data_IF_353757923562
#
_entry.id   IF_353757923562
#
_cell.length_a   1.000
_cell.length_b   1.000
_cell.length_c   1.000
_cell.angle_alpha   90.00
_cell.angle_beta   90.00
_cell.angle_gamma   90.00
#
_symmetry.space_group_name_H-M   'P 1'
#
loop_
_entity.id
_entity.type
_entity.pdbx_description
1 polymer ?
#
# COMPACT_ATOMS: atom_id res chain seq x y z
N UNK A 1 -55.10 60.77 -6.22
CA UNK A 1 -54.91 59.17 -6.68
C UNK A 1 -55.76 58.25 -7.55
N UNK A 2 -54.52 58.19 -8.58
CA UNK A 2 -53.69 56.39 -8.57
C UNK A 2 -52.86 57.60 -9.18
N UNK A 3 -51.69 56.84 -9.69
CA UNK A 3 -50.78 57.42 -10.64
C UNK A 3 -50.33 55.70 -11.66
N UNK A 4 -50.11 56.17 -12.59
CA UNK A 4 -49.88 55.58 -14.04
C UNK A 4 -48.36 54.98 -14.32
N UNK A 5 -48.26 53.99 -14.76
CA UNK A 5 -47.19 53.19 -15.19
C UNK A 5 -46.34 54.43 -15.94
N UNK A 6 -44.85 54.20 -15.42
CA UNK A 6 -44.11 53.99 -16.65
C UNK A 6 -42.93 53.49 -16.48
N UNK A 7 -42.64 52.50 -17.76
CA UNK A 7 -41.42 52.04 -17.68
C UNK A 7 -40.45 52.55 -18.25
N UNK A 8 -38.99 52.21 -17.70
CA UNK A 8 -37.92 52.77 -18.43
C UNK A 8 -37.21 51.59 -18.68
N UNK A 9 -37.36 51.02 -19.50
CA UNK A 9 -36.49 49.80 -19.74
C UNK A 9 -35.06 50.33 -19.31
N UNK A 10 -33.67 49.63 -18.86
CA UNK A 10 -32.46 49.68 -19.08
C UNK A 10 -31.73 48.22 -19.40
N UNK A 11 -31.70 48.02 -20.81
CA UNK A 11 -30.87 46.65 -21.06
C UNK A 11 -29.38 46.46 -20.53
N UNK A 12 -28.83 45.56 -19.87
CA UNK A 12 -27.35 45.43 -19.89
C UNK A 12 -27.63 43.76 -19.85
N UNK A 13 -28.17 43.09 -20.40
CA UNK A 13 -27.26 41.42 -20.96
C UNK A 13 -26.04 41.20 -21.67
N UNK A 14 -24.98 41.46 -21.38
CA UNK A 14 -23.87 40.74 -21.46
C UNK A 14 -22.75 40.90 -19.85
N UNK A 15 -22.16 39.77 -20.08
CA UNK A 15 -20.98 38.95 -18.86
C UNK A 15 -21.63 38.19 -18.18
N UNK A 16 -22.22 37.31 -18.65
CA UNK A 16 -22.41 36.15 -17.55
C UNK A 16 -21.33 35.14 -18.25
N UNK A 17 -21.48 34.85 -19.55
CA UNK A 17 -20.88 34.32 -19.98
C UNK A 17 -19.21 34.66 -20.26
N UNK A 18 -18.70 35.86 -20.24
CA UNK A 18 -17.29 36.05 -19.78
C UNK A 18 -16.67 35.73 -18.84
N UNK A 19 -17.45 35.42 -17.69
CA UNK A 19 -16.98 35.29 -16.36
C UNK A 19 -16.97 33.68 -16.31
N UNK A 20 -18.07 33.14 -17.22
CA UNK A 20 -17.91 31.36 -17.32
C UNK A 20 -16.75 31.04 -18.12
N UNK A 21 -16.23 31.61 -19.38
CA UNK A 21 -15.02 31.91 -19.97
C UNK A 21 -13.73 31.80 -19.11
N UNK A 22 -13.71 32.48 -18.68
CA UNK A 22 -12.45 33.33 -17.07
C UNK A 22 -12.35 31.85 -16.64
N UNK A 23 -13.75 31.29 -15.89
CA UNK A 23 -13.69 29.83 -15.37
C UNK A 23 -13.17 28.63 -15.86
N UNK A 24 -13.51 28.51 -17.84
CA UNK A 24 -12.73 27.37 -18.16
C UNK A 24 -11.50 27.78 -18.30
N UNK A 25 -10.73 28.70 -18.13
CA UNK A 25 -9.18 28.93 -18.42
C UNK A 25 -8.31 29.39 -17.39
N UNK A 26 -8.79 28.19 -15.78
CA UNK A 26 -7.82 28.17 -15.02
C UNK A 26 -7.42 26.70 -15.16
N UNK A 27 -5.92 26.73 -15.51
CA UNK A 27 -5.80 24.94 -15.56
C UNK A 27 -5.71 24.49 -14.17
N UNK A 28 -6.66 24.09 -13.22
CA UNK A 28 -7.06 23.36 -12.39
C UNK A 28 -7.10 21.94 -12.93
N UNK A 29 -5.12 21.18 -13.04
CA UNK A 29 -5.75 19.94 -12.80
C UNK A 29 -5.93 20.00 -11.28
N UNK A 30 -6.59 19.14 -11.13
CA UNK A 30 -7.04 18.75 -9.38
C UNK A 30 -5.69 18.06 -8.69
N UNK A 31 -5.65 18.17 -7.74
CA UNK A 31 -4.59 17.57 -6.72
C UNK A 31 -4.59 16.33 -6.92
N UNK A 32 -3.27 15.21 -7.84
CA UNK A 32 -2.90 13.93 -7.61
C UNK A 32 -3.03 13.42 -6.65
N UNK A 33 -3.98 12.05 -6.86
CA UNK A 33 -4.47 11.64 -5.51
C UNK A 33 -3.32 10.48 -5.38
N UNK A 34 -2.85 10.02 -4.58
CA UNK A 34 -2.16 9.12 -4.88
C UNK A 34 -2.22 7.62 -3.99
N UNK A 35 -2.43 6.75 -4.61
CA UNK A 35 -2.89 5.17 -3.89
C UNK A 35 -2.00 4.16 -3.47
N UNK A 36 -1.97 3.39 -2.55
CA UNK A 36 -1.33 1.88 -2.10
C UNK A 36 -2.25 1.04 -2.59
N UNK A 37 -1.30 0.43 -3.76
CA UNK A 37 -2.53 -0.76 -4.48
C UNK A 37 -2.47 -2.04 -3.73
N UNK A 38 -1.05 -2.27 -3.49
CA UNK A 38 -0.76 -2.94 -2.78
C UNK A 38 0.52 -3.03 -1.92
N UNK A 39 0.70 -4.21 -0.75
CA UNK A 39 2.15 -4.10 0.19
C UNK A 39 2.58 -5.36 0.78
N UNK A 40 3.92 -5.26 0.79
CA UNK A 40 4.47 -7.04 1.28
C UNK A 40 5.63 -6.97 2.35
N UNK A 41 5.74 -7.90 3.32
CA UNK A 41 6.88 -7.84 3.56
C UNK A 41 7.13 -9.07 4.18
N UNK A 42 8.71 -9.49 4.26
CA UNK A 42 9.45 -10.97 4.47
C UNK A 42 8.67 -11.24 6.12
N UNK A 43 8.37 -12.30 6.18
CA UNK A 43 7.87 -13.29 7.39
C UNK A 43 9.51 -13.70 8.00
N UNK A 44 9.66 -14.23 7.16
CA UNK A 44 11.40 -14.81 7.49
C UNK A 44 12.69 -14.29 6.48
N UNK A 45 13.30 -14.34 7.25
CA UNK A 45 14.61 -13.45 6.30
C UNK A 45 15.00 -13.87 4.69
N UNK A 46 15.35 -13.41 4.29
CA UNK A 46 15.59 -13.90 2.39
C UNK A 46 17.03 -14.23 2.23
N UNK A 47 17.27 -15.65 2.08
CA UNK A 47 18.38 -15.29 0.81
C UNK A 47 18.80 -14.77 0.02
N UNK A 48 19.98 -14.33 0.32
CA UNK A 48 20.44 -13.11 -1.19
C UNK A 48 19.77 -13.75 -2.66
N UNK A 49 19.61 -14.96 -2.74
CA UNK A 49 19.26 -15.36 -4.73
C UNK A 49 17.49 -14.69 -4.88
N UNK A 50 17.18 -14.82 -3.39
CA UNK A 50 15.69 -14.32 -2.75
C UNK A 50 15.04 -13.42 -2.79
N UNK A 51 16.08 -11.73 -2.86
CA UNK A 51 16.08 -10.63 -3.13
C UNK A 51 14.75 -10.41 -3.87
N UNK A 52 14.18 -10.73 -5.16
CA UNK A 52 13.23 -10.87 -5.79
C UNK A 52 11.70 -11.03 -5.64
N UNK A 53 11.76 -12.24 -4.95
CA UNK A 53 11.18 -12.57 -4.07
C UNK A 53 9.54 -11.67 -3.61
N UNK A 54 10.43 -10.79 -2.81
CA UNK A 54 9.01 -9.72 -2.16
C UNK A 54 8.36 -8.66 -3.27
N UNK A 55 9.01 -8.24 -4.16
CA UNK A 55 8.97 -8.00 -5.32
C UNK A 55 7.90 -8.27 -6.23
N UNK A 56 8.24 -9.86 -6.43
CA UNK A 56 7.43 -10.51 -7.42
C UNK A 56 5.94 -10.82 -6.93
N UNK A 57 6.05 -10.99 -4.89
CA UNK A 57 4.90 -11.23 -4.46
C UNK A 57 4.32 -10.14 -4.75
N UNK A 58 5.05 -9.07 -4.41
CA UNK A 58 4.25 -7.78 -4.60
C UNK A 58 2.90 -7.69 -5.63
N UNK A 59 4.05 -7.55 -7.21
CA UNK A 59 3.62 -7.50 -8.53
C UNK A 59 1.73 -8.12 -8.73
N UNK A 60 2.26 -9.09 -8.15
CA UNK A 60 0.99 -10.73 -7.67
C UNK A 60 -0.16 -10.30 -7.05
N UNK A 61 0.32 -9.39 -5.91
CA UNK A 61 -0.98 -8.72 -4.98
C UNK A 61 -1.75 -7.52 -5.64
N UNK A 62 -0.66 -6.85 -6.18
CA UNK A 62 -0.91 -5.25 -6.85
C UNK A 62 -1.98 -5.85 -8.22
N UNK A 63 -1.54 -6.82 -8.66
CA UNK A 63 -2.52 -7.13 -10.00
C UNK A 63 -2.21 -5.65 -11.26
N UNK A 64 -1.06 -5.46 -11.27
CA UNK A 64 -0.35 -4.40 -11.86
C UNK A 64 -0.09 -5.34 -13.14
N UNK A 65 -0.21 -5.29 -14.74
CA UNK A 65 0.68 -5.81 -15.37
C UNK A 65 2.01 -4.88 -15.29
N UNK A 66 3.56 -6.24 -15.41
CA UNK A 66 4.32 -5.79 -15.50
C UNK A 66 4.93 -4.67 -16.43
N UNK A 67 4.53 -4.68 -17.66
CA UNK A 67 4.42 -3.43 -18.64
C UNK A 67 3.90 -2.13 -17.84
N UNK A 68 3.20 -1.93 -16.92
CA UNK A 68 3.03 -0.82 -16.46
C UNK A 68 3.77 -0.24 -15.84
N UNK A 69 4.55 -1.33 -14.89
CA UNK A 69 5.67 -0.92 -13.56
C UNK A 69 6.52 -0.02 -14.71
N UNK A 70 6.82 1.19 -14.87
CA UNK A 70 7.91 1.98 -15.36
C UNK A 70 9.03 2.30 -14.21
N UNK A 71 8.93 2.08 -13.34
CA UNK A 71 10.15 2.26 -12.13
C UNK A 71 9.89 1.57 -10.80
N UNK A 72 11.11 0.70 -11.06
CA UNK A 72 11.69 0.28 -9.46
C UNK A 72 12.50 0.82 -8.74
N UNK A 73 12.43 1.30 -7.24
CA UNK A 73 12.93 2.27 -6.25
C UNK A 73 13.58 0.96 -5.29
N UNK A 74 14.88 0.75 -5.28
CA UNK A 74 15.10 -0.12 -4.14
C UNK A 74 15.97 0.66 -2.91
N UNK A 75 15.66 0.86 -1.83
CA UNK A 75 16.20 1.38 -0.60
C UNK A 75 17.07 -0.03 -0.12
N UNK A 76 18.39 0.68 0.18
CA UNK A 76 18.96 -0.56 0.81
C UNK A 76 20.33 0.21 1.64
N UNK A 77 20.79 -0.93 2.44
CA UNK A 77 22.41 -0.68 2.83
C UNK A 77 23.41 -0.69 2.26
N UNK A 78 24.28 -0.14 2.64
CA UNK A 78 25.65 -0.26 1.61
C UNK A 78 25.91 -1.88 1.47
N UNK A 79 26.16 -2.33 2.34
CA UNK A 79 26.52 -4.06 2.49
C UNK A 79 26.04 -4.33 1.25
N UNK A 80 24.23 -4.63 1.58
CA UNK A 80 23.56 -5.01 0.29
C UNK A 80 23.80 -4.45 -0.77
N UNK A 81 23.79 -3.57 -1.12
CA UNK A 81 23.83 -2.76 -2.58
C UNK A 81 24.99 -3.35 -3.32
N UNK A 82 26.05 -3.75 -2.49
CA UNK A 82 26.99 -4.30 -3.45
C UNK A 82 26.92 -5.62 -3.89
N UNK A 83 25.35 -6.49 -3.65
CA UNK A 83 24.85 -8.21 -3.98
C UNK A 83 23.82 -7.73 -4.41
N UNK A 84 23.16 -6.58 -4.87
CA UNK A 84 22.14 -6.50 -5.96
C UNK A 84 22.38 -5.72 -6.94
N UNK A 85 22.12 -6.76 -7.81
CA UNK A 85 22.33 -6.39 -9.63
C UNK A 85 20.76 -5.80 -9.78
N UNK A 86 20.25 -4.32 -9.82
CA UNK A 86 18.92 -3.97 -9.89
C UNK A 86 19.11 -4.50 -11.74
N UNK A 87 19.49 -4.34 -12.70
CA UNK A 87 19.10 -4.50 -13.71
C UNK A 87 19.22 -6.20 -14.32
N UNK A 88 19.56 -6.69 -13.83
CA UNK A 88 19.38 -8.05 -13.88
C UNK A 88 18.11 -8.58 -12.96
N UNK A 89 17.58 -8.21 -11.47
CA UNK A 89 16.24 -7.92 -11.17
C UNK A 89 15.36 -7.59 -11.97
N UNK A 90 14.91 -6.37 -12.31
CA UNK A 90 14.24 -6.37 -13.59
C UNK A 90 13.72 -6.88 -14.78
N UNK A 91 15.02 -7.91 -14.75
CA UNK A 91 14.89 -8.40 -16.34
C UNK A 91 14.38 -9.61 -15.50
N UNK A 92 14.61 -10.06 -14.81
CA UNK A 92 14.39 -11.73 -14.27
C UNK A 92 12.93 -11.81 -13.60
N UNK A 93 12.60 -9.99 -13.31
CA UNK A 93 11.09 -10.12 -12.87
C UNK A 93 9.69 -9.37 -13.93
N UNK A 94 10.53 -9.41 -15.19
CA UNK A 94 10.05 -9.19 -16.21
C UNK A 94 9.07 -7.86 -16.40
N UNK A 95 10.40 -6.51 -15.48
CA UNK A 95 9.93 -5.52 -15.74
C UNK A 95 10.27 -4.89 -17.15
N UNK A 96 9.81 -5.04 -18.20
CA UNK A 96 10.87 -4.91 -19.50
C UNK A 96 10.38 -2.91 -19.62
N UNK A 97 11.41 -2.30 -20.19
CA UNK A 97 11.58 -0.58 -19.58
C UNK A 97 11.66 -0.22 -18.60
N UNK A 98 11.42 -1.02 -17.68
CA UNK A 98 11.61 -0.17 -15.73
C UNK A 98 12.99 0.72 -15.60
N UNK A 99 12.70 1.68 -15.21
CA UNK A 99 13.68 2.14 -14.48
C UNK A 99 13.88 1.97 -13.15
N UNK A 100 15.24 1.66 -12.90
CA UNK A 100 15.82 1.22 -11.65
C UNK A 100 16.47 2.03 -11.03
N UNK A 101 16.11 2.39 -9.89
CA UNK A 101 17.19 3.28 -8.96
C UNK A 101 17.10 2.56 -7.63
N UNK A 102 18.84 2.71 -7.34
CA UNK A 102 18.91 2.06 -5.74
C UNK A 102 19.23 3.39 -5.09
N UNK A 103 18.62 3.40 -3.89
CA UNK A 103 19.36 4.24 -2.92
C UNK A 103 19.72 3.81 -1.51
N UNK A 104 21.09 4.28 -1.38
CA UNK A 104 21.64 4.02 -0.21
C UNK A 104 20.87 5.03 0.81
N UNK A 105 20.71 4.54 2.19
CA UNK A 105 20.30 4.13 3.46
C UNK A 105 21.01 5.42 4.08
N UNK A 106 21.18 6.25 3.11
CA UNK A 106 21.98 7.90 3.75
C UNK A 106 21.51 8.90 4.86
N UNK A 107 19.99 8.71 4.90
CA UNK A 107 18.97 9.27 5.41
C UNK A 107 18.00 8.63 5.82
N UNK A 108 17.05 9.17 6.71
CA UNK A 108 16.21 8.56 7.85
C UNK A 108 15.46 7.86 7.09
N UNK A 109 15.39 6.23 7.79
CA UNK A 109 14.35 5.60 7.08
C UNK A 109 13.79 5.42 5.78
N UNK A 110 15.22 5.66 4.81
CA UNK A 110 14.63 5.72 3.47
C UNK A 110 13.63 6.90 3.01
N UNK A 111 13.34 7.52 3.48
CA UNK A 111 12.33 8.51 3.32
C UNK A 111 12.80 9.49 1.46
N UNK A 112 13.75 9.45 1.00
CA UNK A 112 13.96 10.08 0.10
C UNK A 112 13.86 8.92 -1.05
N UNK A 113 13.67 8.01 -0.79
CA UNK A 113 13.34 6.31 -1.89
C UNK A 113 11.50 6.98 -1.84
N UNK A 114 10.85 7.22 -0.60
CA UNK A 114 10.04 7.44 -1.29
C UNK A 114 9.30 8.58 -1.93
N UNK A 115 10.12 9.62 -1.52
CA UNK A 115 10.22 10.89 -2.31
C UNK A 115 10.05 11.30 -3.45
N UNK A 116 11.32 10.02 -4.04
CA UNK A 116 11.69 9.92 -5.18
C UNK A 116 9.98 9.37 -5.92
N UNK A 117 9.64 8.37 -5.38
CA UNK A 117 8.62 7.90 -6.08
C UNK A 117 7.27 8.36 -5.85
N UNK A 118 6.74 9.37 -5.16
CA UNK A 118 5.93 10.59 -5.13
C UNK A 118 6.41 11.44 -5.84
N UNK A 119 7.32 12.13 -6.45
CA UNK A 119 8.09 12.85 -7.37
C UNK A 119 7.90 12.11 -8.85
N UNK A 120 7.84 10.85 -9.28
CA UNK A 120 7.84 10.23 -10.38
C UNK A 120 5.97 10.05 -10.69
N UNK A 121 5.15 9.91 -9.78
CA UNK A 121 4.22 9.87 -9.82
C UNK A 121 3.15 10.83 -10.25
N UNK A 122 4.04 12.00 -9.74
CA UNK A 122 3.61 13.48 -9.58
C UNK A 122 3.97 13.52 -11.20
N UNK A 123 4.95 13.50 -11.76
CA UNK A 123 6.08 13.64 -13.33
C UNK A 123 4.88 13.03 -14.32
N UNK A 124 4.55 12.13 -14.17
CA UNK A 124 3.95 10.59 -14.46
C UNK A 124 2.84 10.20 -14.15
N UNK A 125 1.37 10.62 -14.50
CA UNK A 125 0.44 9.91 -13.74
C UNK A 125 -0.25 8.92 -14.22
N UNK A 126 0.49 8.29 -15.53
CA UNK A 126 0.56 7.34 -16.49
C UNK A 126 1.25 5.80 -15.40
N UNK A 127 2.17 6.12 -14.74
CA UNK A 127 2.97 5.61 -13.92
C UNK A 127 2.23 4.25 -12.55
N UNK A 128 3.40 3.27 -13.19
CA UNK A 128 3.17 2.62 -11.40
C UNK A 128 4.58 2.53 -11.20
N UNK A 129 4.35 2.73 -9.67
CA UNK A 129 5.93 2.74 -9.31
C UNK A 129 6.38 1.71 -8.04
N UNK A 130 6.69 0.97 -7.54
CA UNK A 130 7.08 0.07 -6.96
C UNK A 130 8.68 0.85 -5.65
N UNK A 131 8.45 0.83 -4.63
CA UNK A 131 9.05 1.12 -3.92
C UNK A 131 9.53 0.17 -2.86
N UNK A 132 10.48 -0.47 -2.63
CA UNK A 132 11.09 -1.81 -1.94
C UNK A 132 12.39 -1.16 -1.11
N UNK A 133 12.22 -1.84 0.09
CA UNK A 133 13.27 -1.51 1.26
C UNK A 133 13.86 -3.03 1.11
N UNK A 134 14.85 -3.56 1.68
CA UNK A 134 15.75 -4.80 1.55
C UNK A 134 17.14 -4.17 2.12
N UNK A 135 17.26 -4.64 3.58
CA UNK A 135 18.56 -4.67 4.60
C UNK A 135 18.19 -5.72 4.99
N UNK A 136 19.61 -6.28 5.80
CA UNK A 136 20.45 -7.08 6.57
C UNK A 136 19.50 -6.67 7.86
N UNK A 137 18.78 -8.02 8.22
CA UNK A 137 18.33 -7.96 9.66
C UNK A 137 18.87 -7.97 10.70
N UNK A 138 19.19 -6.36 11.62
CA UNK A 138 19.57 -6.61 13.05
C UNK A 138 18.47 -7.73 13.96
N UNK A 139 19.86 -8.30 14.53
CA UNK A 139 19.40 -9.45 15.64
C UNK A 139 18.59 -8.63 16.35
N UNK A 140 18.23 -7.47 16.45
CA UNK A 140 17.18 -7.13 18.00
C UNK A 140 15.66 -6.71 17.12
N UNK A 141 14.92 -7.66 16.62
CA UNK A 141 13.86 -6.81 15.76
C UNK A 141 12.59 -7.75 16.85
N UNK A 142 13.21 -7.99 17.58
CA UNK A 142 11.91 -8.30 19.02
C UNK A 142 11.22 -7.02 19.23
N UNK A 143 10.35 -6.75 18.94
CA UNK A 143 9.55 -5.59 19.14
C UNK A 143 7.98 -5.37 18.53
N UNK A 144 8.47 -4.03 17.90
CA UNK A 144 6.90 -2.92 17.83
C UNK A 144 6.50 -3.30 16.83
N UNK A 145 6.44 -4.16 15.72
CA UNK A 145 4.85 -4.74 14.68
C UNK A 145 4.83 -5.83 15.54
N UNK A 146 3.25 -5.50 15.73
CA UNK A 146 2.37 -6.91 15.67
C UNK A 146 2.63 -7.82 14.16
N UNK A 147 2.52 -8.50 13.55
CA UNK A 147 2.72 -9.28 12.63
C UNK A 147 1.15 -9.00 12.03
N UNK A 148 0.35 -8.72 11.58
CA UNK A 148 -0.39 -9.16 10.32
C UNK A 148 -0.24 -10.33 9.76
N UNK A 149 -1.02 -11.63 9.55
CA UNK A 149 -0.52 -12.47 8.15
C UNK A 149 -0.62 -11.77 6.97
N UNK A 150 -2.00 -10.57 7.04
CA UNK A 150 -2.07 -9.86 5.50
C UNK A 150 -0.50 -9.37 5.05
N UNK A 151 0.14 -9.01 5.71
CA UNK A 151 1.46 -8.20 5.67
C UNK A 151 3.02 -8.74 5.12
N UNK A 152 2.68 -10.58 5.72
CA UNK A 152 3.40 -11.35 5.22
C UNK A 152 3.35 -12.00 3.57
N UNK A 153 4.47 -11.93 3.20
CA UNK A 153 4.74 -12.54 1.95
C UNK A 153 4.34 -14.02 2.19
N UNK A 154 3.75 -14.96 0.95
CA UNK A 154 3.78 -16.13 0.38
C UNK A 154 4.74 -17.15 1.10
N UNK A 155 4.62 -17.73 1.62
CA UNK A 155 6.07 -18.79 2.01
C UNK A 155 6.29 -19.19 0.73
N UNK A 156 7.85 -19.13 0.25
CA UNK A 156 8.00 -20.33 -0.63
C UNK A 156 8.47 -21.56 -0.84
N UNK A 157 8.04 -22.11 -1.36
CA UNK A 157 8.11 -23.62 -1.18
C UNK A 157 9.71 -23.60 -0.94
N UNK A 158 10.32 -23.87 -0.28
CA UNK A 158 11.81 -24.42 -0.01
C UNK A 158 11.90 -25.54 -0.55
N UNK A 159 12.65 -25.59 -1.74
CA UNK A 159 13.04 -26.65 -2.48
C UNK A 159 13.64 -27.39 -1.65
N UNK A 160 13.60 -28.90 -1.26
CA UNK A 160 13.79 -30.25 -0.44
C UNK A 160 15.52 -29.94 -0.61
N UNK A 161 16.24 -29.90 0.32
CA UNK A 161 17.28 -29.93 0.47
C UNK A 161 17.69 -31.25 0.50
N UNK A 162 18.14 -32.25 -0.67
CA UNK A 162 18.88 -32.88 0.17
C UNK A 162 19.74 -33.13 1.11
N UNK A 163 19.61 -33.29 2.58
CA UNK A 163 20.65 -33.37 3.64
C UNK A 163 21.71 -34.20 3.01
N UNK A 164 22.76 -33.24 2.77
CA UNK A 164 24.27 -33.04 2.52
C UNK A 164 24.91 -32.83 4.27
N UNK A 165 25.67 -33.53 4.45
CA UNK A 165 26.25 -33.51 5.59
C UNK A 165 26.76 -32.12 5.77
N UNK A 166 26.36 -32.02 7.07
CA UNK A 166 26.64 -30.30 7.77
C UNK A 166 28.41 -30.24 8.16
N UNK A 167 29.36 -29.65 6.90
CA UNK A 167 30.42 -29.46 7.52
C UNK A 167 29.87 -27.55 8.41
N UNK A 168 30.39 -27.80 9.94
CA UNK A 168 30.19 -27.15 10.74
C UNK A 168 30.55 -25.59 11.03
N UNK A 169 31.65 -25.65 9.48
CA UNK A 169 32.29 -24.18 9.39
C UNK A 169 32.00 -23.13 8.47
N UNK A 170 30.71 -22.90 8.05
CA UNK A 170 30.08 -21.94 7.10
C UNK A 170 30.11 -20.83 7.86
N UNK A 171 30.08 -19.71 7.58
CA UNK A 171 29.25 -18.65 8.06
C UNK A 171 27.60 -18.61 7.34
N UNK A 172 27.12 -18.53 8.22
CA UNK A 172 25.53 -17.92 8.15
C UNK A 172 25.37 -16.92 7.32
N UNK A 173 24.87 -17.18 5.94
CA UNK A 173 25.01 -16.41 4.91
C UNK A 173 23.90 -14.85 5.39
N UNK A 174 24.31 -13.73 5.66
CA UNK A 174 23.62 -12.92 6.39
C UNK A 174 22.15 -12.86 5.80
N UNK A 175 21.22 -12.75 6.57
CA UNK A 175 19.54 -12.98 6.35
C UNK A 175 19.26 -11.67 6.02
N UNK A 176 18.38 -11.28 5.40
CA UNK A 176 17.56 -9.99 4.48
C UNK A 176 16.49 -9.88 4.91
N UNK A 177 16.20 -8.59 5.51
CA UNK A 177 14.75 -8.22 5.82
C UNK A 177 14.28 -7.30 4.96
N UNK A 178 12.68 -7.25 4.37
CA UNK A 178 12.55 -6.91 3.11
C UNK A 178 11.52 -6.64 3.09
N UNK A 179 10.80 -5.13 2.38
CA UNK A 179 9.18 -4.82 2.63
C UNK A 179 8.83 -4.16 0.81
N UNK A 180 8.13 -4.13 0.34
CA UNK A 180 7.59 -3.71 -0.80
C UNK A 180 6.30 -2.86 -0.72
N UNK A 181 5.83 -2.02 -1.53
CA UNK A 181 4.68 -1.28 -1.86
C UNK A 181 4.92 -0.62 -3.23
N UNK A 182 3.36 -0.71 -3.83
CA UNK A 182 2.88 -0.57 -5.21
C UNK A 182 2.22 0.80 -4.30
N UNK A 183 2.76 1.92 -5.58
CA UNK A 183 1.91 3.23 -5.85
C UNK A 183 1.75 3.33 -7.52
N UNK A 184 0.05 4.04 -7.31
CA UNK A 184 -0.48 4.40 -8.29
C UNK A 184 -1.46 5.95 -8.13
N UNK A 185 -1.48 6.16 -9.00
CA UNK A 185 -2.05 7.50 -9.52
C UNK A 185 -3.87 6.94 -8.83
N UNK A 186 -4.99 7.87 -9.07
CA UNK A 186 -6.13 7.64 -9.27
C UNK A 186 -6.69 7.54 -10.69
N UNK A 187 -5.97 7.88 -11.66
CA UNK A 187 -5.71 7.97 -13.07
C UNK A 187 -5.43 6.37 -13.66
N UNK A 188 -4.48 5.76 -12.99
CA UNK A 188 -4.01 4.14 -12.83
C UNK A 188 -5.11 3.16 -12.70
N UNK A 189 -5.46 4.22 -11.02
CA UNK A 189 -6.32 2.69 -10.26
C UNK A 189 -7.73 2.75 -10.91
N UNK A 190 -8.46 3.24 -11.37
CA UNK A 190 -9.42 3.25 -12.59
C UNK A 190 -9.20 2.77 -13.51
N UNK A 191 -7.98 3.38 -14.49
CA UNK A 191 -8.01 2.76 -15.87
C UNK A 191 -7.17 1.22 -15.72
N UNK A 192 -6.66 0.80 -14.50
CA UNK A 192 -6.51 -0.56 -14.32
C UNK A 192 -7.61 -1.51 -13.38
N UNK A 193 -8.28 -0.64 -13.07
CA UNK A 193 -9.68 -1.16 -12.44
C UNK A 193 -9.27 -1.99 -11.15
N UNK A 194 -7.78 -1.19 -10.53
CA UNK A 194 -6.93 -1.46 -9.70
C UNK A 194 -8.40 -1.30 -7.75
N UNK A 195 -8.40 -2.22 -7.03
CA UNK A 195 -8.66 -2.09 -5.69
C UNK A 195 -7.81 -1.48 -4.49
N UNK A 196 -7.67 -0.10 -4.33
CA UNK A 196 -6.64 0.30 -3.48
C UNK A 196 -6.72 -0.49 -2.13
N UNK A 197 -5.59 -0.27 -1.46
CA UNK A 197 -5.51 -0.44 0.52
C UNK A 197 -5.45 1.03 0.82
N UNK A 198 -5.09 1.84 0.57
CA UNK A 198 -5.10 3.12 1.16
C UNK A 198 -4.69 4.25 0.08
N UNK A 199 -5.15 5.46 0.57
CA UNK A 199 -4.75 6.63 0.10
C UNK A 199 -3.76 7.38 1.04
N UNK A 200 -2.96 8.49 0.14
CA UNK A 200 -2.14 8.90 0.80
C UNK A 200 -2.71 10.35 0.47
N UNK A 201 -3.29 10.92 1.81
CA UNK A 201 -4.04 12.34 1.72
C UNK A 201 -2.91 13.30 1.63
N UNK A 202 -1.92 13.12 2.04
CA UNK A 202 -0.83 14.04 2.06
C UNK A 202 0.53 13.90 2.64
N UNK A 203 1.41 14.75 2.30
CA UNK A 203 2.88 14.55 2.70
C UNK A 203 3.54 16.02 2.65
N UNK A 204 3.95 15.89 3.86
CA UNK A 204 4.68 17.34 4.21
C UNK A 204 5.85 17.12 5.36
N UNK A 205 6.80 18.23 5.03
CA UNK A 205 7.53 18.04 5.86
C UNK A 205 7.59 19.64 6.72
N UNK A 206 7.61 19.48 7.92
CA UNK A 206 7.47 20.83 8.80
C UNK A 206 8.08 20.47 10.39
N UNK A 207 8.85 21.52 10.80
CA UNK A 207 9.19 21.94 12.10
C UNK A 207 8.48 21.63 13.06
N UNK A 208 7.00 22.25 12.88
CA UNK A 208 6.13 22.00 14.08
C UNK A 208 4.96 21.20 13.75
N UNK A 209 5.30 19.92 14.46
CA UNK A 209 4.98 18.77 14.26
C UNK A 209 3.48 18.89 14.95
N UNK A 210 3.24 19.80 15.79
CA UNK A 210 1.80 19.50 16.98
C UNK A 210 0.71 20.40 15.73
N UNK A 211 1.43 21.73 15.20
CA UNK A 211 0.87 22.94 14.07
C UNK A 211 0.83 21.93 12.73
N UNK A 212 1.69 21.06 12.42
CA UNK A 212 1.60 20.26 11.44
C UNK A 212 0.52 19.23 11.00
N UNK A 213 0.38 18.74 12.52
CA UNK A 213 -0.86 17.72 12.25
C UNK A 213 -2.35 17.90 12.15
N UNK A 214 -2.22 19.48 13.30
CA UNK A 214 -3.63 19.97 13.22
C UNK A 214 -3.74 20.31 12.15
N UNK A 215 -3.54 20.91 11.23
CA UNK A 215 -3.51 21.65 10.24
C UNK A 215 -3.56 20.36 8.83
N UNK A 216 -3.18 19.20 9.23
CA UNK A 216 -3.54 18.23 8.34
C UNK A 216 -4.74 17.46 8.36
N UNK A 217 -5.53 17.31 10.05
CA UNK A 217 -6.55 16.60 10.91
C UNK A 217 -7.92 17.85 9.78
N UNK A 218 -7.39 19.06 9.80
CA UNK A 218 -8.03 19.90 9.60
C UNK A 218 -8.68 19.65 7.97
N UNK A 219 -7.59 20.20 7.24
CA UNK A 219 -7.89 19.51 6.13
C UNK A 219 -8.79 18.30 5.53
N UNK A 220 -8.73 17.82 6.36
CA UNK A 220 -9.27 16.44 5.98
C UNK A 220 -10.77 16.22 6.59
N UNK A 221 -10.93 17.43 7.30
CA UNK A 221 -12.56 17.54 8.20
C UNK A 221 -12.47 16.79 9.36
N UNK A 222 -10.89 16.63 9.85
CA UNK A 222 -10.97 15.22 11.19
C UNK A 222 -10.36 15.77 12.71
N UNK A 223 -10.78 15.64 13.63
CA UNK A 223 -9.82 15.72 14.75
C UNK A 223 -8.86 15.12 15.28
N UNK A 224 -7.88 15.50 15.83
CA UNK A 224 -6.62 14.71 15.83
C UNK A 224 -6.73 13.47 16.73
N UNK A 225 -7.68 13.41 17.63
CA UNK A 225 -8.22 12.62 18.44
C UNK A 225 -8.84 11.68 17.66
N UNK A 226 -9.73 11.81 16.30
CA UNK A 226 -9.87 10.54 15.69
C UNK A 226 -9.17 10.20 14.58
N UNK A 227 -7.79 10.52 14.62
CA UNK A 227 -6.68 9.96 14.01
C UNK A 227 -6.77 8.37 14.44
N UNK A 228 -6.86 7.09 14.31
CA UNK A 228 -6.95 5.83 14.76
C UNK A 228 -5.34 5.46 15.37
N UNK A 229 -4.37 5.97 15.05
CA UNK A 229 -3.07 5.65 14.90
C UNK A 229 -2.37 6.58 14.35
N UNK A 230 -1.01 6.71 15.31
CA UNK A 230 -0.14 7.81 15.16
C UNK A 230 1.33 6.80 15.20
N UNK A 231 2.32 7.01 14.18
CA UNK A 231 2.99 5.96 14.35
C UNK A 231 4.67 6.96 14.30
N UNK A 232 5.14 6.90 15.25
CA UNK A 232 6.17 8.21 15.87
C UNK A 232 7.48 7.52 15.39
N UNK A 233 8.32 8.01 14.54
CA UNK A 233 10.07 7.38 14.15
C UNK A 233 10.61 8.63 14.93
N UNK A 234 11.33 8.16 15.87
CA UNK A 234 12.96 9.06 16.38
C UNK A 234 13.87 8.78 16.35
N UNK A 235 14.99 9.64 16.04
CA UNK A 235 16.40 9.72 15.87
C UNK A 235 17.26 9.21 17.26
N UNK A 236 16.58 9.61 18.69
CA UNK A 236 16.69 8.85 19.28
C UNK A 236 15.72 8.40 20.28
N UNK A 237 15.95 7.38 21.12
CA UNK A 237 15.23 6.40 21.97
C UNK A 237 14.67 7.46 22.54
N UNK A 238 13.29 8.06 22.78
CA UNK A 238 12.46 8.68 23.67
C UNK A 238 10.87 7.76 24.18
N UNK A 239 10.33 8.72 25.29
CA UNK A 239 8.83 8.00 25.87
C UNK A 239 7.90 8.90 25.20
N UNK A 240 6.89 8.21 25.24
CA UNK A 240 5.90 8.99 24.74
C UNK A 240 5.27 10.84 26.16
N UNK A 241 5.81 10.57 27.33
CA UNK A 241 5.73 11.55 28.19
C UNK A 241 7.16 12.38 27.79
N UNK A 242 8.18 12.22 27.28
CA UNK A 242 8.73 13.02 27.04
C UNK A 242 8.52 14.13 25.95
N UNK A 243 7.32 14.07 25.43
CA UNK A 243 6.37 14.42 24.02
C UNK A 243 5.40 15.63 24.35
N UNK A 244 5.47 16.53 25.15
CA UNK A 244 4.25 17.24 25.54
C UNK A 244 3.24 17.38 24.64
N UNK A 245 3.30 17.38 23.01
CA UNK A 245 2.66 17.73 22.10
C UNK A 245 1.61 16.44 22.24
N UNK A 246 2.34 15.29 22.61
CA UNK A 246 1.61 14.01 21.84
C UNK A 246 0.36 14.24 23.23
N UNK A 247 0.83 14.06 24.53
CA UNK A 247 -0.34 14.50 25.88
C UNK A 247 -1.77 15.30 25.55
N UNK A 248 -1.34 16.54 24.78
CA UNK A 248 -2.05 17.55 24.55
C UNK A 248 -3.58 16.97 23.13
N UNK A 249 -2.49 16.13 22.63
CA UNK A 249 -3.40 15.77 21.08
C UNK A 249 -4.35 14.75 21.15
N UNK A 250 -4.30 14.17 22.87
CA UNK A 250 -5.16 13.33 23.02
C UNK A 250 -5.37 11.89 21.89
N UNK A 251 -4.45 11.94 21.29
CA UNK A 251 -4.47 10.17 20.50
C UNK A 251 -4.69 9.05 20.77
N UNK A 252 -5.48 8.26 20.01
CA UNK A 252 -6.15 6.82 20.94
C UNK A 252 -4.71 6.30 21.14
N UNK A 253 -4.15 5.90 19.89
CA UNK A 253 -3.23 4.87 19.68
C UNK A 253 -1.71 5.63 19.18
N UNK A 254 -0.74 5.47 19.68
CA UNK A 254 0.55 6.53 19.40
C UNK A 254 1.75 5.09 19.69
N UNK A 255 2.52 4.41 18.49
CA UNK A 255 3.20 3.96 18.66
C UNK A 255 5.02 4.67 18.46
N UNK A 256 5.82 4.29 18.87
CA UNK A 256 7.21 4.85 18.95
C UNK A 256 8.30 4.13 18.35
N UNK A 257 8.94 4.51 17.23
CA UNK A 257 9.70 3.64 16.96
C UNK A 257 11.36 4.31 16.96
N UNK A 258 12.28 3.69 16.65
CA UNK A 258 13.49 4.17 16.87
C UNK A 258 13.85 3.68 14.90
N UNK A 259 14.47 4.83 14.41
CA UNK A 259 14.83 4.85 13.31
C UNK A 259 15.73 4.28 12.46
N UNK A 260 16.27 3.92 13.22
CA UNK A 260 17.58 2.57 13.01
C UNK A 260 17.13 0.93 12.88
N UNK A 261 15.78 0.76 13.30
CA UNK A 261 15.32 -0.35 13.37
C UNK A 261 13.73 -0.34 12.40
N UNK A 262 13.42 0.52 11.97
CA UNK A 262 11.92 0.64 10.85
C UNK A 262 12.42 1.75 9.92
N UNK A 263 11.70 1.21 8.74
CA UNK A 263 11.55 2.15 7.79
C UNK A 263 10.35 2.31 6.77
N UNK A 264 10.40 3.69 6.11
CA UNK A 264 9.27 3.93 5.45
C UNK A 264 8.22 2.76 5.16
N UNK A 265 8.71 1.99 4.35
CA UNK A 265 8.34 0.92 3.41
C UNK A 265 7.41 -0.26 4.53
N UNK A 266 8.11 -0.19 5.66
CA UNK A 266 7.71 -1.24 6.45
C UNK A 266 6.33 -0.71 7.24
N UNK A 267 7.03 1.11 7.82
CA UNK A 267 5.76 1.57 8.73
C UNK A 267 3.97 1.92 7.22
N UNK A 268 4.32 1.69 6.43
CA UNK A 268 3.37 1.61 5.37
C UNK A 268 2.53 1.01 4.91
N UNK A 269 3.61 -0.29 4.98
CA UNK A 269 3.16 -1.85 4.79
C UNK A 269 2.07 -1.99 6.24
N UNK A 270 2.51 -1.92 7.41
CA UNK A 270 1.89 -2.21 8.24
C UNK A 270 0.45 -1.18 8.97
N UNK A 271 0.88 0.40 8.36
CA UNK A 271 -0.73 0.71 8.60
C UNK A 271 -1.64 0.54 7.86
N UNK A 272 -1.57 0.57 6.19
CA UNK A 272 -1.87 -0.16 5.23
C UNK A 272 -3.16 -0.84 5.97
N UNK A 273 -2.73 -2.07 6.80
CA UNK A 273 -2.72 -3.27 6.77
C UNK A 273 -3.99 -3.38 8.63
N UNK A 274 -3.18 -2.52 9.31
CA UNK A 274 -3.62 -2.17 10.97
C UNK A 274 -5.01 -1.69 10.65
N UNK A 275 -5.41 -0.47 10.31
CA UNK A 275 -6.20 0.61 9.75
C UNK A 275 -7.53 0.03 9.79
N UNK A 276 -8.68 0.24 10.46
CA UNK A 276 -9.97 -0.02 10.11
C UNK A 276 -10.20 0.70 8.71
N UNK A 277 -10.98 0.42 8.09
CA UNK A 277 -11.80 0.81 7.43
C UNK A 277 -12.16 2.16 6.82
N UNK A 278 -11.96 3.36 6.25
CA UNK A 278 -12.53 4.74 6.36
C UNK A 278 -11.38 5.30 7.37
N UNK A 279 -10.67 4.89 8.21
CA UNK A 279 -9.56 4.91 9.21
C UNK A 279 -8.84 5.85 9.01
N UNK A 280 -8.05 6.95 9.53
CA UNK A 280 -7.16 7.85 9.45
C UNK A 280 -5.97 7.12 9.70
N UNK A 281 -4.89 7.13 9.34
CA UNK A 281 -3.28 7.21 10.27
C UNK A 281 -2.26 8.08 9.74
N UNK A 282 -1.42 8.56 10.82
CA UNK A 282 0.05 9.50 10.16
C UNK A 282 0.80 8.21 10.92
N UNK A 283 1.88 8.31 9.84
CA UNK A 283 3.47 8.17 9.98
C UNK A 283 4.00 10.06 10.37
N UNK A 284 5.01 9.90 11.46
CA UNK A 284 5.70 11.01 11.50
C UNK A 284 7.19 10.28 11.28
N UNK A 285 8.12 11.07 11.08
CA UNK A 285 9.95 10.59 11.16
C UNK A 285 10.24 12.29 11.16
N UNK A 286 10.88 12.25 12.48
CA UNK A 286 12.00 12.81 12.31
C UNK A 286 13.46 12.84 11.90
N UNK A 287 13.61 13.91 11.22
CA UNK A 287 14.54 14.37 10.10
C UNK A 287 16.21 14.56 10.75
N UNK A 288 17.21 14.63 10.41
CA UNK A 288 18.38 15.54 10.98
C UNK A 288 18.30 16.78 10.75
N UNK A 289 17.73 17.15 10.14
CA UNK A 289 17.60 18.56 9.93
C UNK A 289 16.50 19.08 11.09
N UNK A 290 16.52 18.72 12.18
CA UNK A 290 14.90 19.23 12.73
C UNK A 290 13.19 19.25 12.25
N UNK A 291 13.38 19.17 10.98
CA UNK A 291 12.29 19.12 10.32
C UNK A 291 11.60 17.02 10.76
N UNK A 292 10.19 17.17 10.46
CA UNK A 292 9.51 16.03 10.50
C UNK A 292 8.86 16.00 9.04
N UNK A 293 9.01 14.93 8.69
CA UNK A 293 8.11 14.25 7.43
C UNK A 293 6.76 13.48 8.37
N UNK A 294 5.41 14.19 7.68
CA UNK A 294 4.41 13.92 8.02
C UNK A 294 3.69 13.03 6.49
N UNK A 295 3.11 11.95 6.92
CA UNK A 295 2.70 11.18 6.00
C UNK A 295 1.25 11.46 6.42
N UNK A 296 -0.16 11.62 5.98
CA UNK A 296 -1.65 10.96 6.55
C UNK A 296 -2.13 10.10 5.20
N UNK A 297 -2.32 9.01 5.76
CA UNK A 297 -3.28 7.71 4.93
C UNK A 297 -4.81 7.81 5.43
N UNK A 298 -5.19 7.32 4.49
CA UNK A 298 -6.89 6.69 4.75
C UNK A 298 -6.94 5.33 4.30
N UNK A 299 -7.53 4.68 5.12
CA UNK A 299 -7.68 3.16 4.71
C UNK A 299 -8.64 3.22 3.91
N UNK A 300 -8.73 2.90 2.46
CA UNK A 300 -9.97 2.55 1.88
C UNK A 300 -10.81 1.56 2.17
N UNK A 301 -11.97 1.49 1.87
CA UNK A 301 -12.94 0.40 2.06
C UNK A 301 -12.72 -0.22 0.56
N UNK A 302 -13.16 -1.37 0.89
CA UNK A 302 -13.20 -2.68 -0.51
C UNK A 302 -14.30 -2.24 -0.96
N UNK A 303 -14.76 -1.38 -2.39
CA UNK A 303 -16.35 -1.60 -2.85
C UNK A 303 -16.39 -3.27 -3.58
N UNK A 304 -17.59 -3.53 -3.36
CA UNK A 304 -18.37 -4.55 -4.14
C UNK A 304 -18.60 -3.72 -5.50
N UNK A 305 -18.41 -4.77 -6.29
CA UNK A 305 -18.97 -4.91 -7.60
C UNK A 305 -20.41 -4.37 -7.61
N UNK A 306 -21.20 -4.89 -7.08
CA UNK A 306 -22.50 -4.30 -6.60
C UNK A 306 -22.92 -3.89 -5.37
N UNK A 307 -23.74 -2.65 -5.36
CA UNK A 307 -23.58 -2.26 -4.52
C UNK A 307 -24.41 -2.74 -3.00
N UNK A 308 -25.41 -3.68 -3.54
CA UNK A 308 -26.26 -4.56 -2.09
C UNK A 308 -25.57 -6.19 -2.27
N UNK A 309 -24.68 -6.71 -2.69
CA UNK A 309 -24.17 -7.85 -2.97
C UNK A 309 -23.32 -8.46 -2.07
N UNK A 310 -22.98 -9.64 -1.26
CA UNK A 310 -21.88 -10.40 -0.26
C UNK A 310 -20.92 -10.19 -1.61
N UNK A 311 -19.77 -10.13 -0.19
CA UNK A 311 -18.00 -9.56 -1.03
C UNK A 311 -18.22 -10.79 -2.50
N UNK A 312 -17.15 -10.54 -3.10
CA UNK A 312 -16.68 -11.13 -4.35
C UNK A 312 -15.22 -12.17 -3.47
N UNK A 313 -15.37 -12.88 -3.81
CA UNK A 313 -14.28 -13.90 -4.42
C UNK A 313 -13.85 -14.42 -5.57
N UNK A 314 -12.66 -13.33 -5.83
CA UNK A 314 -11.89 -14.60 -7.47
C UNK A 314 -11.01 -14.89 -7.26
N UNK A 315 -11.15 -16.35 -7.55
CA UNK A 315 -10.40 -17.02 -7.53
C UNK A 315 -9.64 -17.80 -8.86
N UNK A 316 -8.26 -17.67 -9.28
CA UNK A 316 -7.68 -17.59 -10.08
C UNK A 316 -7.46 -19.26 -10.44
N UNK A 317 -7.55 -20.41 -11.11
CA UNK A 317 -7.11 -21.35 -10.75
C UNK A 317 -7.45 -21.69 -12.82
N UNK A 318 -7.39 -22.97 -13.12
CA UNK A 318 -6.64 -23.96 -14.18
C UNK A 318 -7.80 -25.29 -14.32
N UNK A 319 -7.86 -26.12 -14.86
CA UNK A 319 -8.45 -27.19 -14.87
C UNK A 319 -7.30 -28.53 -15.81
N UNK A 320 -7.11 -29.40 -14.81
CA UNK A 320 -7.39 -29.96 -13.50
C UNK A 320 -6.11 -28.96 -12.55
N UNK A 321 -6.76 -28.94 -11.38
CA UNK A 321 -6.25 -28.01 -10.17
C UNK A 321 -6.87 -28.89 -8.81
N UNK A 322 -6.19 -29.87 -8.28
CA UNK A 322 -6.48 -30.35 -6.93
C UNK A 322 -6.14 -29.59 -5.87
N UNK A 323 -5.33 -28.64 -5.87
CA UNK A 323 -5.00 -27.65 -4.60
C UNK A 323 -6.33 -26.05 -5.06
N UNK A 324 -7.10 -26.55 -6.27
CA UNK A 324 -7.24 -25.21 -6.26
C UNK A 324 -8.99 -25.79 -5.32
N UNK A 325 -9.23 -27.10 -6.20
CA UNK A 325 -10.51 -27.51 -5.80
C UNK A 325 -10.65 -28.23 -4.05
N UNK A 326 -9.43 -28.43 -3.05
CA UNK A 326 -9.25 -28.26 -1.65
C UNK A 326 -10.08 -27.21 -1.29
N UNK A 327 -8.92 -25.68 -2.15
CA UNK A 327 -9.66 -24.68 -1.30
C UNK A 327 -10.89 -24.19 -1.21
N UNK A 328 -11.69 -25.05 -2.54
CA UNK A 328 -13.15 -24.85 -2.72
C UNK A 328 -13.88 -25.14 -1.44
N UNK A 329 -13.78 -26.24 -1.48
CA UNK A 329 -14.18 -27.33 -0.35
C UNK A 329 -13.76 -26.48 0.59
N UNK A 330 -12.80 -26.21 1.25
CA UNK A 330 -12.37 -25.34 2.56
C UNK A 330 -13.38 -23.62 2.69
N UNK A 331 -13.76 -22.99 1.35
CA UNK A 331 -14.62 -22.09 1.47
C UNK A 331 -16.05 -22.51 1.96
N UNK A 332 -16.42 -23.71 1.06
CA UNK A 332 -18.31 -23.93 0.84
C UNK A 332 -18.16 -24.80 2.50
N UNK A 333 -16.94 -24.84 2.89
CA UNK A 333 -17.14 -26.08 4.26
C UNK A 333 -17.48 -24.26 5.36
N UNK A 334 -16.62 -23.61 5.28
CA UNK A 334 -16.15 -22.32 7.14
C UNK A 334 -17.06 -21.08 6.45
N UNK A 335 -17.40 -20.96 5.14
CA UNK A 335 -18.19 -19.48 4.78
C UNK A 335 -19.22 -19.64 3.98
N UNK A 336 -20.21 -21.02 3.52
CA UNK A 336 -21.12 -20.51 2.79
C UNK A 336 -21.94 -19.98 3.02
N UNK A 337 -22.32 -18.97 1.68
CA UNK A 337 -23.13 -18.12 1.97
C UNK A 337 -22.69 -16.51 2.11
N UNK A 338 -21.19 -16.46 2.32
CA UNK A 338 -20.85 -14.97 2.99
C UNK A 338 -20.47 -14.46 1.91
N UNK A 339 -19.85 -15.18 0.76
CA UNK A 339 -19.41 -14.61 -0.75
C UNK A 339 -20.23 -14.77 -1.72
N UNK A 340 -19.56 -14.42 -3.00
CA UNK A 340 -19.96 -15.00 -4.18
C UNK A 340 -18.78 -15.15 -4.53
N UNK A 341 -18.92 -16.58 -5.53
CA UNK A 341 -17.27 -16.89 -5.81
C UNK A 341 -17.70 -16.35 -7.39
N UNK A 342 -16.20 -16.07 -8.23
CA UNK A 342 -15.83 -16.06 -9.56
C UNK A 342 -14.44 -16.88 -9.70
N UNK A 343 -14.67 -17.91 -10.68
CA UNK A 343 -13.18 -18.80 -10.94
C UNK A 343 -13.03 -18.34 -12.49
N UNK A 344 -11.82 -17.38 -11.98
CA UNK A 344 -11.16 -17.09 -13.29
C UNK A 344 -10.12 -18.21 -13.53
N UNK A 345 -10.35 -19.00 -14.70
CA UNK A 345 -9.77 -19.75 -15.82
C UNK A 345 -8.26 -19.29 -16.07
N UNK A 346 -6.89 -19.51 -15.50
CA UNK A 346 -6.01 -18.53 -16.25
C UNK A 346 -5.41 -19.16 -17.55
N UNK A 347 -5.62 -20.38 -18.05
CA UNK A 347 -5.21 -21.46 -18.50
C UNK A 347 -6.11 -20.86 -20.27
N UNK A 348 -7.05 -20.17 -20.27
CA UNK A 348 -7.88 -19.16 -21.31
C UNK A 348 -7.30 -18.02 -22.14
N UNK A 349 -7.16 -18.49 -22.78
CA UNK A 349 -6.95 -17.23 -24.13
C UNK A 349 -6.59 -15.73 -23.55
N UNK A 350 -8.06 -15.54 -23.51
CA UNK A 350 -8.69 -14.41 -22.87
C UNK A 350 -7.54 -13.85 -21.72
N UNK A 351 -7.09 -14.67 -20.97
CA UNK A 351 -6.31 -14.33 -19.18
C UNK A 351 -5.19 -15.12 -19.32
N UNK A 352 -4.04 -14.89 -20.40
CA UNK A 352 -2.96 -15.12 -21.14
C UNK A 352 -2.13 -13.78 -19.90
N UNK A 353 -2.75 -12.84 -19.63
CA UNK A 353 -2.06 -12.27 -18.47
C UNK A 353 -1.80 -12.72 -17.06
N UNK A 354 -3.22 -13.37 -16.82
CA UNK A 354 -3.06 -14.02 -15.80
C UNK A 354 -2.14 -15.58 -15.42
N UNK A 355 -2.01 -16.19 -16.21
CA UNK A 355 -0.95 -17.08 -16.62
C UNK A 355 0.45 -16.31 -16.24
N UNK A 356 0.61 -15.37 -16.71
CA UNK A 356 1.72 -14.60 -16.38
C UNK A 356 1.88 -14.45 -15.12
N UNK A 357 1.20 -14.10 -14.34
CA UNK A 357 1.70 -13.53 -13.07
C UNK A 357 1.49 -14.50 -12.40
N UNK A 358 0.48 -15.89 -12.63
CA UNK A 358 -0.14 -16.85 -11.44
C UNK A 358 0.20 -18.01 -11.73
N UNK A 359 1.11 -18.65 -12.47
CA UNK A 359 1.12 -19.87 -13.44
C UNK A 359 1.51 -20.93 -12.18
N UNK A 360 2.81 -20.44 -11.37
CA UNK A 360 3.51 -21.43 -10.56
C UNK A 360 2.41 -21.28 -8.98
N UNK A 361 1.25 -20.43 -8.77
CA UNK A 361 0.78 -19.83 -7.35
C UNK A 361 -0.49 -20.00 -7.34
N UNK A 362 -1.17 -20.39 -8.25
CA UNK A 362 -2.58 -20.84 -8.29
C UNK A 362 -2.50 -22.01 -7.02
N UNK A 363 -3.65 -22.08 -6.13
CA UNK A 363 -5.23 -20.85 -6.16
C UNK A 363 -4.34 -19.62 -5.61
N UNK A 364 -5.25 -18.77 -6.47
CA UNK A 364 -4.68 -17.40 -5.41
C UNK A 364 -6.34 -16.60 -5.38
N UNK A 365 -6.62 -15.90 -4.64
CA UNK A 365 -7.85 -15.79 -3.99
C UNK A 365 -8.20 -14.61 -3.35
N UNK A 366 -8.44 -13.75 -4.45
CA UNK A 366 -9.18 -11.84 -4.20
C UNK A 366 -10.26 -11.74 -3.73
N UNK A 367 -10.50 -10.98 -2.45
CA UNK A 367 -11.56 -10.35 -2.00
C UNK A 367 -12.25 -9.13 -1.88
N UNK A 368 -13.05 -8.82 -2.89
CA UNK A 368 -13.72 -7.17 -3.64
C UNK A 368 -12.34 -6.84 -4.10
N UNK A 369 -11.07 -7.91 -4.63
CA UNK A 369 -10.33 -6.95 -5.75
C UNK A 369 -8.84 -6.59 -4.94
N UNK A 370 -9.13 -6.90 -3.87
CA UNK A 370 -7.50 -7.11 -2.73
C UNK A 370 -7.46 -8.57 -2.53
N UNK A 371 -6.00 -8.14 -2.67
CA UNK A 371 -5.59 -10.06 -2.37
C UNK A 371 -5.65 -10.37 -1.09
N UNK A 372 -5.65 -11.77 -1.00
CA UNK A 372 -6.16 -12.31 -0.15
C UNK A 372 -5.06 -13.41 0.55
N UNK A 373 -4.44 -14.82 -0.43
CA UNK A 373 -4.04 -15.50 -0.07
C UNK A 373 -3.33 -16.10 -1.98
N UNK A 374 -2.27 -17.09 -1.15
CA UNK A 374 -1.87 -17.88 -2.47
C UNK A 374 -1.87 -19.34 -2.38
N UNK A 375 -1.99 -20.25 -2.68
CA UNK A 375 -1.28 -22.13 -2.44
C UNK A 375 -2.75 -22.27 -1.48
N UNK A 376 -2.81 -21.76 -0.31
CA UNK A 376 -4.13 -22.23 0.80
C UNK A 376 -4.60 -21.59 1.21
N UNK A 377 -5.96 -21.56 1.66
CA UNK A 377 -6.94 -20.79 2.06
C UNK A 377 -6.23 -20.66 3.72
N UNK A 378 -6.37 -19.18 4.10
CA UNK A 378 -5.97 -18.12 4.84
C UNK A 378 -7.04 -18.28 5.93
N UNK A 379 -8.13 -19.13 6.32
CA UNK A 379 -8.93 -18.95 6.90
C UNK A 379 -9.47 -17.54 8.08
N UNK A 380 -8.47 -17.62 8.54
CA UNK A 380 -8.48 -16.54 9.54
C UNK A 380 -8.42 -14.88 9.05
N UNK A 381 -7.64 -14.66 7.85
CA UNK A 381 -7.78 -13.79 7.14
C UNK A 381 -9.19 -13.35 6.75
N UNK A 382 -9.77 -14.24 6.42
CA UNK A 382 -10.99 -14.42 5.50
C UNK A 382 -11.75 -14.17 6.25
N UNK A 383 -11.96 -14.62 7.48
CA UNK A 383 -13.01 -14.39 8.98
C UNK A 383 -12.91 -12.76 9.17
N UNK A 384 -11.65 -12.55 9.65
CA UNK A 384 -11.31 -11.17 9.63
C UNK A 384 -11.75 -9.95 8.53
N UNK A 385 -11.64 -9.99 7.31
CA UNK A 385 -11.83 -8.80 6.58
C UNK A 385 -13.49 -9.05 5.77
N UNK A 386 -13.89 -10.14 6.14
CA UNK A 386 -15.72 -10.29 5.95
C UNK A 386 -16.32 -9.54 7.01
N UNK A 387 -16.12 -9.66 8.57
CA UNK A 387 -16.52 -8.94 9.71
C UNK A 387 -15.51 -7.16 9.14
N UNK A 388 -14.94 -6.99 9.07
CA UNK A 388 -14.83 -5.48 8.64
C UNK A 388 -15.41 -5.07 7.75
N UNK A 389 -15.48 -5.66 6.41
CA UNK A 389 -16.71 -5.31 5.71
C UNK A 389 -18.39 -5.46 6.13
N UNK A 390 -18.66 -6.12 6.67
CA UNK A 390 -19.92 -6.12 7.01
C UNK A 390 -20.04 -4.92 8.16
N UNK A 391 -18.99 -4.87 9.21
CA UNK A 391 -18.99 -3.70 10.04
C UNK A 391 -18.95 -2.23 9.53
N UNK A 392 -18.52 -2.26 8.21
CA UNK A 392 -18.63 -0.86 7.52
C UNK A 392 -19.63 -0.54 6.62
N UNK A 393 -20.07 -1.69 5.81
CA UNK A 393 -21.75 -1.69 5.60
C UNK A 393 -22.51 -0.76 6.91
N UNK A 394 -22.58 -1.09 7.62
CA UNK A 394 -23.54 -0.71 8.96
C UNK A 394 -23.40 0.62 9.06
N UNK A 395 -22.19 0.67 9.28
CA UNK A 395 -21.81 2.73 9.06
C UNK A 395 -21.66 3.28 8.13
N UNK A 396 -22.30 2.95 6.45
CA UNK A 396 -22.55 3.43 5.65
C UNK A 396 -24.21 3.73 5.60
N UNK A 397 -25.15 2.69 6.47
CA UNK A 397 -26.16 2.89 5.80
C UNK A 397 -27.11 3.62 7.59
N UNK A 398 -26.15 3.96 8.26
CA UNK A 398 -26.77 4.44 9.63
C UNK A 398 -26.25 6.11 9.13
#
# INVERSE_FOLDING_TARGET
>A
MPAVIFMHSVKCTKNIWQLARAAHQSNYKPPLTLFITATVRTAVPLEQDQTGAVVDDLIKRATVPRTEIQKLIVCTTPAVMQIIDLSRLASDLGLKGCESHTFEDKDVCSTSGLQLALDSLRKDPNNCVILSDIRHQKADNEGDLRTSPSELMSLLPQPRRRKQPQSDDKPLAPSLDAAAISLATNFMSKRLQLQPLASIRNVTVEKDVKLALLQLCQQQGIKPNELHSLELVTLQKRTPQELDWLTELNLQKIAIHDANKVTTTHLLTHLSHKLPNGAYGCITIEMLDENYLLLLLEKLIPRSIEANKLPQLTLYTKVPCPLCDELVEQLEQHFAGEYILQKVYIDRKENVRFLRLFRYDIPVLFLNGQFLCMHRLNENLLRERLAQLKESREQEVA
#
